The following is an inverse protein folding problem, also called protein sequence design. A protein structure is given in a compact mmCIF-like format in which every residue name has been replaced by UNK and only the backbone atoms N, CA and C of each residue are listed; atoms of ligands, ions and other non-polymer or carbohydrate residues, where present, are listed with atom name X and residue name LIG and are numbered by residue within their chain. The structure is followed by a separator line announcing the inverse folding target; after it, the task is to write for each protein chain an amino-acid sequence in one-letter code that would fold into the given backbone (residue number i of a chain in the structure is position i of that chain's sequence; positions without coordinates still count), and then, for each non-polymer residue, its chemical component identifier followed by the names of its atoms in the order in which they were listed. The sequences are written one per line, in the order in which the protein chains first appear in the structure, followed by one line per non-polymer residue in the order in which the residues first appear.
data_IF_660671041668
#
_entry.id   IF_660671041668
#
_cell.length_a   1.000
_cell.length_b   1.000
_cell.length_c   1.000
_cell.angle_alpha   90.00
_cell.angle_beta   90.00
_cell.angle_gamma   90.00
#
_symmetry.space_group_name_H-M   'P 1'
#
loop_
_entity.id
_entity.type
_entity.pdbx_description
1 polymer ?
#
# COMPACT_ATOMS: atom_id res chain seq x y z
N UNK A 1 -16.97 -3.19 31.26
CA UNK A 1 -16.50 -2.52 31.98
C UNK A 1 -14.64 -2.89 32.88
N UNK A 2 -14.23 -2.73 31.69
CA UNK A 2 -12.67 -2.18 32.18
C UNK A 2 -12.04 -1.45 30.93
N UNK A 3 -11.92 -0.19 31.06
CA UNK A 3 -10.85 0.33 29.83
C UNK A 3 -9.37 -0.19 30.16
N UNK A 4 -9.10 -0.78 28.89
CA UNK A 4 -7.30 -0.47 28.90
C UNK A 4 -6.83 0.68 27.79
N UNK A 5 -6.51 1.72 28.20
CA UNK A 5 -6.06 2.96 27.44
C UNK A 5 -4.43 2.90 27.12
N UNK A 6 -3.89 2.21 25.83
CA UNK A 6 -2.37 1.94 26.75
C UNK A 6 -1.95 3.53 25.98
N UNK A 7 -0.76 4.51 26.81
CA UNK A 7 -0.36 5.53 26.67
C UNK A 7 0.85 4.99 26.27
N UNK A 8 1.86 5.55 25.28
CA UNK A 8 2.78 5.22 24.74
C UNK A 8 3.99 6.21 25.54
N UNK A 9 4.90 6.15 26.33
CA UNK A 9 5.62 7.00 27.73
C UNK A 9 7.00 6.86 26.50
N UNK A 10 7.03 7.96 26.20
CA UNK A 10 8.29 8.58 25.15
C UNK A 10 8.79 8.95 26.71
N UNK A 11 10.32 8.03 26.90
CA UNK A 11 11.10 8.72 27.68
C UNK A 11 12.73 9.09 26.94
N UNK A 12 12.85 10.09 27.35
CA UNK A 12 14.24 10.76 26.99
C UNK A 12 15.42 10.32 27.66
N UNK A 13 16.10 9.24 27.22
CA UNK A 13 17.54 9.04 27.84
C UNK A 13 18.78 9.70 26.72
N UNK A 14 19.36 10.86 27.63
CA UNK A 14 20.51 11.76 27.80
C UNK A 14 21.90 10.64 27.37
N UNK A 15 22.74 10.96 26.46
CA UNK A 15 24.06 9.95 26.30
C UNK A 15 25.33 9.91 27.72
N UNK A 16 26.02 8.88 27.76
CA UNK A 16 26.97 8.46 27.98
C UNK A 16 27.64 7.72 27.35
N UNK A 17 28.82 7.95 26.13
CA UNK A 17 29.93 7.08 25.36
C UNK A 17 30.81 6.56 26.82
N UNK A 18 31.19 5.21 26.59
CA UNK A 18 31.57 4.50 27.37
C UNK A 18 32.54 3.68 26.13
N UNK A 19 34.32 4.28 26.62
CA UNK A 19 35.53 2.95 25.92
C UNK A 19 35.21 2.12 26.83
N UNK A 20 35.26 1.11 26.29
CA UNK A 20 35.92 -0.19 27.20
C UNK A 20 36.98 -0.33 26.12
N UNK A 21 38.30 -0.31 26.58
CA UNK A 21 39.88 -1.26 25.74
C UNK A 21 39.58 -2.97 26.21
N UNK A 22 40.14 -3.10 25.17
CA UNK A 22 40.34 -4.32 24.71
C UNK A 22 41.78 -4.56 24.75
N UNK A 23 42.91 -5.71 25.38
CA UNK A 23 43.66 -6.05 25.45
C UNK A 23 43.65 -7.64 25.37
N UNK A 24 44.16 -8.76 24.48
CA UNK A 24 44.69 -9.76 24.87
C UNK A 24 44.17 -11.01 24.74
N UNK A 25 43.91 -11.97 23.68
CA UNK A 25 44.75 -13.13 23.82
C UNK A 25 44.41 -13.81 22.23
N UNK A 26 45.61 -14.67 21.55
CA UNK A 26 45.71 -14.84 20.18
C UNK A 26 44.77 -16.63 19.98
N UNK A 27 44.54 -16.74 19.22
CA UNK A 27 44.13 -18.52 18.74
C UNK A 27 43.49 -18.20 16.84
N UNK A 28 44.77 -18.38 16.05
CA UNK A 28 44.51 -18.64 14.60
C UNK A 28 42.88 -19.66 14.41
N UNK A 29 42.03 -19.29 13.60
CA UNK A 29 41.12 -19.97 12.73
C UNK A 29 40.72 -18.98 11.29
N UNK A 30 40.96 -19.41 10.24
CA UNK A 30 40.62 -19.11 9.44
C UNK A 30 39.15 -19.39 8.70
N UNK A 31 38.71 -17.98 9.13
CA UNK A 31 37.65 -17.95 8.70
C UNK A 31 37.10 -17.09 7.49
N UNK A 32 37.08 -17.08 6.45
CA UNK A 32 36.25 -16.20 5.29
C UNK A 32 35.11 -15.46 5.77
N UNK A 33 35.68 -14.56 6.04
CA UNK A 33 34.30 -13.46 6.32
C UNK A 33 34.37 -12.80 5.03
N UNK A 34 33.06 -12.68 4.59
CA UNK A 34 33.09 -11.67 3.63
C UNK A 34 32.91 -10.39 3.93
N UNK A 35 34.01 -9.26 4.20
CA UNK A 35 34.26 -8.15 4.26
C UNK A 35 33.09 -7.37 4.00
N UNK A 36 32.86 -6.43 4.63
CA UNK A 36 31.85 -4.93 4.40
C UNK A 36 32.71 -4.31 3.17
N UNK A 37 33.94 -4.61 2.83
CA UNK A 37 34.14 -4.13 2.06
C UNK A 37 33.64 -4.90 0.17
N UNK A 38 34.04 -5.96 0.33
CA UNK A 38 33.37 -6.60 -0.90
C UNK A 38 31.96 -6.72 -1.23
N UNK A 39 31.26 -7.09 -0.13
CA UNK A 39 29.63 -6.56 -0.27
C UNK A 39 29.57 -5.13 -1.08
N UNK A 40 29.89 -4.06 -0.08
CA UNK A 40 29.54 -2.74 -0.76
C UNK A 40 30.71 -2.54 -1.95
N UNK A 41 31.79 -3.53 -2.73
CA UNK A 41 31.90 -3.33 -4.06
C UNK A 41 31.11 -3.81 -5.03
N UNK A 42 30.51 -4.75 -5.02
CA UNK A 42 29.49 -5.56 -5.29
C UNK A 42 28.08 -4.97 -5.85
N UNK A 43 28.18 -3.82 -4.81
CA UNK A 43 26.49 -3.34 -4.56
C UNK A 43 26.93 -1.72 -6.17
N UNK A 44 28.44 -1.43 -5.64
CA UNK A 44 29.09 0.03 -6.27
C UNK A 44 28.83 -0.53 -7.89
N UNK A 45 28.86 -1.14 -8.27
CA UNK A 45 29.34 -1.37 -10.10
C UNK A 45 27.89 -1.41 -10.80
N UNK A 46 26.85 -1.21 -10.11
CA UNK A 46 25.46 -1.44 -10.55
C UNK A 46 24.75 -0.39 -10.74
N UNK A 47 24.88 0.74 -9.78
CA UNK A 47 24.01 1.83 -9.43
C UNK A 47 24.39 3.37 -9.10
N UNK A 48 24.36 4.29 -10.14
CA UNK A 48 24.48 5.70 -9.74
C UNK A 48 23.62 5.66 -8.93
N UNK A 49 24.06 5.55 -7.35
CA UNK A 49 23.55 5.86 -6.19
C UNK A 49 23.26 7.43 -6.03
N UNK A 50 22.23 8.07 -6.92
CA UNK A 50 22.06 9.23 -6.43
C UNK A 50 22.16 9.94 -5.43
N UNK A 51 23.04 10.29 -4.37
CA UNK A 51 22.97 10.96 -3.33
C UNK A 51 22.54 12.22 -3.23
N UNK A 52 21.17 12.30 -3.47
CA UNK A 52 20.43 13.53 -3.23
C UNK A 52 21.02 14.64 -2.00
N UNK A 53 21.97 15.25 -1.95
CA UNK A 53 22.13 16.25 -1.23
C UNK A 53 21.41 17.23 -0.67
N UNK A 54 20.80 17.38 0.46
CA UNK A 54 19.90 18.91 1.05
C UNK A 54 20.48 19.86 0.34
N UNK A 55 21.13 19.99 0.02
CA UNK A 55 21.86 21.51 -0.66
C UNK A 55 21.13 21.42 -1.84
N UNK A 56 20.63 20.59 -2.79
CA UNK A 56 19.93 21.18 -4.09
C UNK A 56 19.02 21.65 -3.77
N UNK A 57 17.98 21.77 -2.64
CA UNK A 57 16.30 22.24 -2.62
C UNK A 57 16.71 23.79 -1.75
N UNK A 58 17.66 24.15 -1.63
CA UNK A 58 17.57 25.86 -1.12
C UNK A 58 17.26 26.68 -2.21
N UNK A 59 16.59 26.15 -3.00
CA UNK A 59 15.57 27.35 -4.31
C UNK A 59 14.70 27.89 -2.88
N UNK A 60 14.99 29.34 -2.62
CA UNK A 60 13.29 29.95 -2.84
C UNK A 60 12.58 30.09 -3.18
N UNK A 61 11.44 28.69 -2.52
CA UNK A 61 10.25 28.43 -3.51
C UNK A 61 9.52 29.35 -3.25
N UNK A 62 9.15 30.39 -4.11
CA UNK A 62 7.95 31.90 -4.55
C UNK A 62 6.70 30.81 -4.37
N UNK A 63 5.75 31.85 -4.14
CA UNK A 63 4.31 31.87 -3.77
C UNK A 63 3.25 30.56 -5.24
N UNK A 64 4.16 31.05 -6.22
CA UNK A 64 3.89 31.08 -7.33
C UNK A 64 4.44 29.24 -7.89
N UNK A 65 5.19 28.78 -7.08
CA UNK A 65 5.98 27.44 -6.79
C UNK A 65 5.08 26.33 -6.16
N UNK A 66 4.07 26.79 -5.61
CA UNK A 66 3.09 26.18 -4.14
C UNK A 66 2.23 25.07 -4.96
N UNK A 67 2.22 23.91 -4.05
CA UNK A 67 1.34 22.23 -4.62
C UNK A 67 0.39 23.11 -3.69
N UNK A 68 -0.98 23.06 -5.22
CA UNK A 68 -2.47 23.30 -4.21
C UNK A 68 -2.54 21.52 -4.20
N UNK A 69 -3.19 21.01 -2.94
CA UNK A 69 -3.64 19.72 -3.56
C UNK A 69 -4.73 19.67 -2.73
N UNK A 70 -5.87 18.98 -3.34
CA UNK A 70 -7.13 18.76 -3.23
C UNK A 70 -7.36 17.29 -2.79
N UNK A 71 -8.11 17.00 -1.86
CA UNK A 71 -8.53 15.83 -1.01
C UNK A 71 -10.00 15.21 -1.51
N UNK A 72 -9.73 14.11 -2.15
CA UNK A 72 -11.03 13.43 -2.36
C UNK A 72 -11.23 11.87 -1.31
N UNK A 73 -12.53 11.86 -0.21
CA UNK A 73 -12.37 11.07 0.30
C UNK A 73 -12.49 11.59 2.12
N UNK A 74 -12.72 12.29 2.74
CA UNK A 74 -12.56 12.76 4.16
C UNK A 74 -12.91 11.99 5.49
N UNK A 75 -12.76 10.29 4.89
CA UNK A 75 -13.22 9.50 6.15
C UNK A 75 -11.61 9.28 6.55
N UNK A 76 -11.57 7.79 7.34
CA UNK A 76 -10.65 8.00 8.11
C UNK A 76 -9.45 7.93 8.18
N UNK A 77 -9.25 7.24 6.95
CA UNK A 77 -8.23 7.11 5.81
C UNK A 77 -7.26 8.66 5.42
N UNK A 78 -8.42 9.62 4.58
CA UNK A 78 -8.09 10.94 4.34
C UNK A 78 -7.38 11.78 5.67
N UNK A 79 -8.51 12.12 6.09
CA UNK A 79 -8.26 12.97 7.30
C UNK A 79 -7.23 12.27 8.43
N UNK A 80 -7.12 10.79 8.86
CA UNK A 80 -6.42 10.41 9.43
C UNK A 80 -5.36 10.05 9.45
N UNK A 81 -4.52 9.97 7.97
CA UNK A 81 -3.42 9.44 7.39
C UNK A 81 -2.48 10.25 6.13
N UNK A 82 -3.83 10.84 5.16
CA UNK A 82 -3.27 11.34 4.14
C UNK A 82 -2.85 12.86 4.45
N UNK A 83 -4.14 13.62 4.52
CA UNK A 83 -3.70 15.12 5.39
C UNK A 83 -2.61 14.99 6.03
N UNK A 84 -2.50 14.39 7.28
CA UNK A 84 -1.17 14.59 8.06
C UNK A 84 -0.16 14.02 7.68
N UNK A 85 -0.09 13.04 6.89
CA UNK A 85 1.00 12.52 6.12
C UNK A 85 1.55 13.60 5.06
N UNK A 86 0.77 14.28 4.25
CA UNK A 86 1.42 15.45 3.58
C UNK A 86 1.95 16.53 4.33
N UNK A 87 0.73 16.87 4.62
CA UNK A 87 0.95 18.10 6.21
C UNK A 87 2.24 18.54 6.35
N UNK A 88 2.62 17.17 7.40
CA UNK A 88 4.41 17.26 7.58
C UNK A 88 5.42 17.58 6.90
N UNK A 89 4.89 17.85 5.54
CA UNK A 89 6.04 17.97 4.98
C UNK A 89 5.81 19.27 3.80
N UNK A 90 5.06 20.20 3.96
CA UNK A 90 3.91 21.36 4.07
C UNK A 90 5.29 22.45 3.58
N UNK A 91 5.94 22.94 4.59
CA UNK A 91 7.10 23.36 4.48
C UNK A 91 8.11 23.48 3.18
N UNK A 92 8.85 22.03 3.60
CA UNK A 92 9.89 21.66 2.71
C UNK A 92 9.64 21.13 1.58
N UNK A 93 8.22 21.11 1.36
CA UNK A 93 7.75 20.92 -0.25
C UNK A 93 6.71 22.27 -0.94
N UNK A 94 6.83 23.22 0.03
CA UNK A 94 6.08 24.68 -0.33
C UNK A 94 4.63 23.55 -0.66
N UNK A 95 3.62 23.05 -0.03
CA UNK A 95 2.74 21.99 -0.75
C UNK A 95 1.89 22.86 0.64
N UNK A 96 0.33 22.80 0.41
CA UNK A 96 -0.96 23.33 0.69
C UNK A 96 -2.13 22.33 1.00
N UNK A 97 -2.96 21.94 1.04
CA UNK A 97 -4.01 21.32 1.18
C UNK A 97 -5.23 22.71 0.83
N UNK A 98 -6.08 22.59 -0.29
CA UNK A 98 -6.89 23.69 -0.65
C UNK A 98 -8.01 23.60 -0.75
N UNK A 99 -8.68 22.25 -1.30
CA UNK A 99 -9.90 21.83 -1.00
C UNK A 99 -9.99 20.45 -0.51
N UNK A 100 -11.40 20.35 -0.32
CA UNK A 100 -11.80 18.82 0.43
C UNK A 100 -13.23 18.73 -0.23
N UNK A 101 -13.64 16.89 -0.51
CA UNK A 101 -14.37 16.83 -0.92
C UNK A 101 -14.87 15.44 -0.37
N UNK A 102 -15.76 15.42 0.05
CA UNK A 102 -16.64 13.82 0.79
C UNK A 102 -18.16 14.07 0.46
N UNK A 103 -18.70 13.07 0.25
CA UNK A 103 -20.55 13.39 0.33
C UNK A 103 -20.96 13.41 1.47
N UNK A 104 -20.37 12.80 2.51
CA UNK A 104 -20.78 12.78 4.03
C UNK A 104 -20.32 14.48 4.90
N UNK A 105 -21.32 15.49 5.31
CA UNK A 105 -21.11 16.81 4.95
C UNK A 105 -19.81 16.76 6.54
N UNK A 106 -20.00 15.89 7.64
CA UNK A 106 -19.30 16.46 8.63
C UNK A 106 -18.10 15.69 8.50
N UNK A 107 -17.61 15.12 7.82
CA UNK A 107 -16.68 14.29 7.36
C UNK A 107 -15.59 15.79 6.34
N UNK A 108 -16.31 16.10 5.59
CA UNK A 108 -16.03 17.16 4.75
C UNK A 108 -15.39 18.63 5.60
N UNK A 109 -16.37 18.84 6.91
CA UNK A 109 -16.18 19.89 7.63
C UNK A 109 -15.19 19.58 8.30
N UNK A 110 -15.14 18.49 9.08
CA UNK A 110 -14.20 17.99 10.08
C UNK A 110 -12.58 18.28 9.13
N UNK A 111 -12.16 17.77 8.07
CA UNK A 111 -11.57 17.84 7.13
C UNK A 111 -11.14 19.98 6.48
N UNK A 112 -11.96 20.62 6.48
CA UNK A 112 -11.93 21.35 6.60
C UNK A 112 -11.36 22.25 7.34
N UNK A 113 -12.17 22.23 8.95
CA UNK A 113 -11.34 22.68 10.08
C UNK A 113 -9.78 22.33 10.11
N UNK A 114 -9.35 21.25 9.64
CA UNK A 114 -8.09 21.01 9.98
C UNK A 114 -7.01 21.59 9.04
N UNK A 115 -7.79 21.92 7.82
CA UNK A 115 -7.21 22.52 6.84
C UNK A 115 -7.08 23.68 7.65
N UNK A 116 -8.26 24.76 8.23
CA UNK A 116 -8.08 26.21 8.83
C UNK A 116 -7.18 26.13 9.68
N UNK A 117 -6.96 24.99 10.55
CA UNK A 117 -5.69 25.14 12.02
C UNK A 117 -4.49 25.14 11.37
N UNK A 118 -4.24 24.36 10.32
CA UNK A 118 -2.59 23.97 9.65
C UNK A 118 -2.88 25.12 9.48
N UNK A 119 -3.46 26.14 8.44
CA UNK A 119 -2.65 27.10 7.26
C UNK A 119 -3.19 27.86 7.69
N UNK A 120 -4.46 28.40 8.35
CA UNK A 120 -5.05 29.85 9.01
C UNK A 120 -5.72 29.67 7.88
N UNK A 121 -6.25 29.54 6.87
CA UNK A 121 -7.34 29.73 6.22
C UNK A 121 -8.41 28.71 5.79
N UNK A 122 -9.44 28.67 5.15
CA UNK A 122 -10.77 27.91 4.77
C UNK A 122 -10.15 27.01 3.58
N UNK A 123 -10.54 25.69 4.03
CA UNK A 123 -10.52 24.74 2.30
C UNK A 123 -11.38 24.96 2.32
N UNK A 124 -11.87 25.47 0.11
CA UNK A 124 -12.72 24.61 -0.57
C UNK A 124 -13.49 23.54 0.22
N UNK A 125 -14.64 23.45 -0.16
CA UNK A 125 -15.67 22.21 0.62
C UNK A 125 -16.88 21.76 -0.50
N UNK A 126 -16.50 20.72 -1.18
CA UNK A 126 -17.50 19.66 -2.25
C UNK A 126 -17.91 18.55 -2.01
N UNK A 127 -19.47 18.12 -2.29
CA UNK A 127 -20.07 17.45 -2.13
C UNK A 127 -19.69 16.45 -3.14
N UNK A 128 -19.06 17.12 -4.71
CA UNK A 128 -19.38 16.31 -5.76
C UNK A 128 -17.88 15.90 -6.26
N UNK A 129 -16.86 15.48 -6.04
CA UNK A 129 -15.18 15.21 -6.58
C UNK A 129 -14.58 16.42 -8.20
N UNK A 130 -16.25 16.42 -9.17
CA UNK A 130 -16.36 16.54 -10.29
C UNK A 130 -16.15 18.11 -9.89
N UNK A 131 -16.82 18.80 -9.04
CA UNK A 131 -16.61 20.26 -8.75
C UNK A 131 -14.75 20.70 -8.34
N UNK A 132 -14.78 19.87 -7.19
CA UNK A 132 -13.64 20.15 -6.96
C UNK A 132 -12.14 20.16 -8.05
N UNK A 133 -12.07 18.29 -9.02
CA UNK A 133 -11.30 18.49 -9.92
C UNK A 133 -11.91 19.46 -11.19
N UNK A 134 -12.55 20.66 -11.29
CA UNK A 134 -12.66 21.44 -12.09
C UNK A 134 -12.23 22.86 -11.84
N UNK A 135 -11.68 22.89 -10.46
CA UNK A 135 -10.42 24.10 -10.05
C UNK A 135 -9.42 24.07 -11.07
N UNK A 136 -9.02 25.73 -11.45
CA UNK A 136 -7.91 25.19 -11.90
C UNK A 136 -6.32 25.49 -11.50
N UNK A 137 -6.54 26.02 -10.03
CA UNK A 137 -5.68 26.05 -9.29
C UNK A 137 -5.48 25.16 -8.10
N UNK A 138 -5.97 24.04 -8.79
CA UNK A 138 -5.24 22.83 -7.91
C UNK A 138 -4.23 21.95 -8.75
N UNK A 139 -3.53 21.43 -8.43
CA UNK A 139 -2.48 20.61 -9.15
C UNK A 139 -2.58 19.50 -9.14
N UNK A 140 -3.00 18.72 -8.18
CA UNK A 140 -3.09 17.55 -7.34
C UNK A 140 -4.40 17.26 -6.31
N UNK A 141 -4.30 15.69 -6.20
CA UNK A 141 -5.22 15.16 -5.67
C UNK A 141 -5.23 13.85 -4.63
N UNK A 142 -5.33 13.46 -3.78
CA UNK A 142 -5.26 12.76 -3.01
C UNK A 142 -6.57 12.08 -2.95
N UNK A 143 -7.12 10.52 -3.73
CA UNK A 143 -8.26 10.08 -3.87
C UNK A 143 -8.26 8.88 -2.71
N UNK A 144 -9.17 9.32 -1.76
CA UNK A 144 -9.17 8.32 -0.24
C UNK A 144 -10.93 7.60 -0.14
N UNK A 145 -11.23 8.04 -1.06
CA UNK A 145 -12.93 7.45 -1.49
C UNK A 145 -12.94 5.98 -1.17
N UNK A 146 -14.00 5.53 -1.31
CA UNK A 146 -14.02 4.22 -1.34
C UNK A 146 -13.81 3.21 -2.39
N UNK A 147 -13.54 1.52 -2.21
CA UNK A 147 -13.23 0.87 -3.19
C UNK A 147 -13.97 1.17 -4.52
N UNK A 148 -14.89 1.24 -4.54
CA UNK A 148 -15.54 1.41 -5.70
C UNK A 148 -15.23 2.66 -6.83
N UNK A 149 -14.69 3.64 -5.86
CA UNK A 149 -14.97 4.93 -6.35
C UNK A 149 -13.44 4.97 -7.43
N UNK A 150 -12.46 4.20 -6.39
CA UNK A 150 -11.05 4.80 -6.95
C UNK A 150 -10.78 4.98 -8.70
N UNK A 151 -11.09 4.32 -9.52
CA UNK A 151 -10.85 4.01 -10.78
C UNK A 151 -11.42 5.28 -11.49
N UNK A 152 -12.63 5.81 -11.11
CA UNK A 152 -13.57 6.60 -11.83
C UNK A 152 -13.07 8.33 -11.27
N UNK A 153 -12.99 7.94 -10.11
CA UNK A 153 -11.69 9.68 -9.52
C UNK A 153 -10.66 9.33 -10.18
N UNK A 154 -9.85 8.30 -10.33
CA UNK A 154 -8.74 8.48 -11.18
C UNK A 154 -8.07 9.08 -12.10
N UNK A 155 -9.80 8.22 -13.19
CA UNK A 155 -9.97 8.74 -14.51
C UNK A 155 -10.30 10.35 -14.63
N UNK A 156 -11.05 10.56 -14.11
CA UNK A 156 -11.60 12.27 -13.88
C UNK A 156 -10.41 13.29 -13.59
N UNK A 157 -9.21 12.40 -12.70
CA UNK A 157 -8.31 13.66 -12.10
C UNK A 157 -7.21 13.65 -13.43
N UNK A 158 -7.20 12.32 -14.09
CA UNK A 158 -6.46 11.95 -15.27
C UNK A 158 -6.64 13.34 -16.14
N UNK A 159 -7.80 13.36 -16.75
CA UNK A 159 -8.63 13.78 -17.59
C UNK A 159 -8.68 15.93 -17.27
N UNK A 160 -8.80 15.62 -15.91
CA UNK A 160 -8.50 17.19 -15.64
C UNK A 160 -7.19 17.73 -15.29
N UNK A 161 -6.51 16.96 -15.89
CA UNK A 161 -4.74 16.86 -15.79
C UNK A 161 -4.21 17.21 -14.27
N UNK A 162 -5.12 16.83 -13.72
CA UNK A 162 -4.46 16.55 -11.86
C UNK A 162 -3.25 15.38 -11.92
N UNK A 163 -2.34 15.56 -10.91
CA UNK A 163 -1.98 14.45 -10.44
C UNK A 163 -2.76 13.70 -9.75
N UNK A 164 -1.78 12.90 -9.40
CA UNK A 164 -2.94 11.74 -8.55
C UNK A 164 -2.11 11.05 -6.98
N UNK A 165 -2.10 10.74 -6.15
CA UNK A 165 -1.94 9.75 -4.97
C UNK A 165 -3.43 9.16 -5.35
N UNK A 166 -3.74 7.78 -5.38
CA UNK A 166 -5.07 7.10 -5.38
C UNK A 166 -4.67 5.77 -4.19
N UNK A 167 -5.47 5.57 -3.61
CA UNK A 167 -5.58 4.75 -2.40
C UNK A 167 -5.65 3.48 -3.41
N UNK A 168 -5.28 1.99 -2.33
CA UNK A 168 -5.48 0.82 -2.76
C UNK A 168 -6.67 0.35 -2.37
N UNK A 169 -7.59 -0.62 -2.62
CA UNK A 169 -7.15 -1.35 -4.14
C UNK A 169 -7.60 -0.62 -5.34
N UNK A 170 -6.65 -0.47 -6.16
CA UNK A 170 -6.80 -0.09 -7.35
C UNK A 170 -7.73 0.04 -8.04
N UNK A 171 -8.56 -1.19 -7.99
CA UNK A 171 -9.83 -1.54 -8.99
C UNK A 171 -10.21 -2.81 -8.22
N UNK A 172 -11.38 -2.76 -8.62
CA UNK A 172 -12.49 -4.26 -8.41
C UNK A 172 -12.69 -4.57 -9.54
N UNK A 173 -12.77 -3.84 -11.03
CA UNK A 173 -13.25 -4.62 -11.80
C UNK A 173 -11.78 -4.29 -13.19
N UNK A 174 -11.44 -5.34 -13.90
CA UNK A 174 -10.59 -4.85 -15.02
C UNK A 174 -10.73 -3.78 -16.27
N UNK A 175 -12.23 -3.73 -16.01
CA UNK A 175 -12.58 -3.22 -17.23
C UNK A 175 -12.24 -1.85 -17.02
N UNK A 176 -12.49 -1.27 -15.61
CA UNK A 176 -12.23 -0.07 -15.28
C UNK A 176 -10.92 0.14 -14.55
N UNK A 177 -10.05 -0.45 -13.91
CA UNK A 177 -8.68 -0.79 -14.30
C UNK A 177 -8.00 -0.23 -15.75
N UNK A 178 -8.50 -0.55 -16.64
CA UNK A 178 -7.99 -0.11 -17.94
C UNK A 178 -7.97 0.93 -18.48
N UNK A 179 -9.07 1.18 -18.44
CA UNK A 179 -10.02 3.01 -18.45
C UNK A 179 -8.81 4.15 -17.92
N UNK A 180 -9.11 3.62 -16.43
CA UNK A 180 -8.23 4.46 -15.94
C UNK A 180 -6.79 4.48 -15.94
N UNK A 181 -5.98 3.51 -16.03
CA UNK A 181 -4.95 3.64 -16.45
C UNK A 181 -4.73 4.15 -17.47
N UNK A 182 -5.26 3.58 -18.93
CA UNK A 182 -5.07 4.67 -20.31
C UNK A 182 -5.03 5.39 -19.73
N UNK A 183 -6.08 6.33 -19.53
CA UNK A 183 -6.42 7.71 -19.31
C UNK A 183 -5.22 8.71 -18.30
N UNK A 184 -4.78 7.83 -17.35
CA UNK A 184 -3.35 8.25 -16.72
C UNK A 184 -2.24 8.35 -17.47
N UNK A 185 -1.79 7.43 -18.38
CA UNK A 185 -1.14 7.23 -19.13
C UNK A 185 -0.82 7.99 -20.40
N UNK A 186 -1.90 8.53 -21.17
CA UNK A 186 -2.64 9.48 -22.37
C UNK A 186 -2.05 10.93 -21.47
N UNK A 187 -2.77 11.12 -20.13
CA UNK A 187 -2.39 12.54 -19.94
C UNK A 187 -1.16 12.51 -18.71
N UNK A 188 -0.29 11.96 -19.13
CA UNK A 188 1.34 11.96 -18.50
C UNK A 188 1.33 12.15 -16.64
N UNK A 189 -0.11 12.09 -16.24
CA UNK A 189 0.12 13.29 -14.68
C UNK A 189 0.90 11.85 -13.83
N UNK A 190 1.24 12.05 -13.19
CA UNK A 190 2.28 11.54 -11.97
C UNK A 190 0.92 11.00 -11.01
N UNK A 191 1.25 9.84 -10.94
CA UNK A 191 -0.07 8.91 -10.22
C UNK A 191 1.06 7.74 -9.09
N UNK A 192 0.44 8.24 -7.50
CA UNK A 192 0.88 7.62 -6.67
C UNK A 192 0.14 6.62 -5.98
N UNK A 193 0.66 5.28 -5.94
CA UNK A 193 -0.64 4.06 -5.30
C UNK A 193 -0.19 4.16 -3.66
N UNK A 194 -1.39 3.60 -3.15
CA UNK A 194 -1.60 4.16 -1.64
C UNK A 194 -0.93 2.76 -1.37
N UNK A 195 -0.15 1.80 -1.94
CA UNK A 195 1.03 0.73 -1.24
C UNK A 195 2.27 1.11 -0.73
N UNK A 196 1.84 1.59 0.48
CA UNK A 196 2.78 2.95 1.10
C UNK A 196 4.10 1.23 1.91
N UNK A 197 3.57 -0.26 1.89
CA UNK A 197 4.70 -1.20 2.49
C UNK A 197 6.06 -0.95 1.87
N UNK A 198 6.13 -0.56 0.53
CA UNK A 198 7.18 -0.70 -0.53
C UNK A 198 7.89 0.43 -0.33
N UNK A 199 7.29 1.56 0.55
CA UNK A 199 8.66 2.50 0.87
C UNK A 199 8.60 2.12 2.15
N UNK A 200 9.04 1.34 2.99
CA UNK A 200 9.58 1.17 4.24
C UNK A 200 10.85 0.78 3.82
N UNK A 201 12.39 1.27 4.65
CA UNK A 201 13.35 0.75 4.81
C UNK A 201 13.55 -0.46 4.73
N UNK A 202 13.22 -1.24 5.71
CA UNK A 202 13.04 -2.81 5.81
C UNK A 202 13.03 -3.45 4.69
N UNK A 203 12.02 -3.18 3.76
CA UNK A 203 10.66 -3.32 2.49
C UNK A 203 11.94 -3.36 1.44
N UNK A 204 12.60 -2.11 1.05
CA UNK A 204 13.85 -1.71 0.65
C UNK A 204 15.01 -3.15 0.85
N UNK A 205 15.65 -3.10 2.16
CA UNK A 205 16.27 -3.91 2.24
C UNK A 205 16.19 -5.34 1.81
N UNK A 206 14.87 -5.85 2.24
CA UNK A 206 14.61 -7.29 1.79
C UNK A 206 14.79 -7.05 0.49
N UNK A 207 14.46 -6.34 -0.60
CA UNK A 207 14.30 -6.37 -2.17
C UNK A 207 15.64 -6.45 -2.51
N UNK A 208 16.54 -5.74 -1.54
CA UNK A 208 17.73 -5.54 -2.08
C UNK A 208 19.12 -6.87 -1.94
N UNK A 209 18.49 -7.58 -0.47
CA UNK A 209 18.78 -9.06 -0.13
C UNK A 209 18.46 -10.08 -1.20
N UNK A 210 16.91 -10.29 -1.53
CA UNK A 210 16.60 -10.86 -2.68
C UNK A 210 17.52 -11.22 -4.32
N UNK A 211 17.60 -9.67 -4.37
CA UNK A 211 18.59 -9.76 -5.68
C UNK A 211 20.05 -9.72 -5.55
N UNK A 212 20.20 -10.50 -4.63
CA UNK A 212 21.77 -11.05 -4.22
C UNK A 212 21.52 -12.35 -4.37
N UNK A 213 20.28 -13.09 -4.92
CA UNK A 213 20.04 -14.86 -5.25
C UNK A 213 20.28 -15.72 -3.87
N UNK A 214 20.68 -14.95 -2.86
CA UNK A 214 21.39 -15.79 -1.23
C UNK A 214 19.93 -16.36 -0.92
N UNK A 215 18.45 -16.27 -1.56
CA UNK A 215 18.23 -17.58 -1.07
C UNK A 215 17.97 -19.16 -1.84
N UNK A 216 18.86 -18.98 -2.80
CA UNK A 216 18.88 -19.61 -4.04
C UNK A 216 17.43 -19.67 -4.47
N UNK A 217 17.03 -20.92 -5.13
CA UNK A 217 15.96 -20.99 -5.84
C UNK A 217 14.76 -20.75 -4.62
N UNK A 218 13.55 -19.77 -5.23
CA UNK A 218 12.71 -19.57 -4.91
C UNK A 218 11.09 -20.26 -5.01
N UNK A 219 10.26 -21.02 -4.27
CA UNK A 219 9.61 -21.70 -4.76
C UNK A 219 8.09 -21.31 -4.28
N UNK A 220 8.04 -20.58 -3.33
CA UNK A 220 6.91 -20.11 -2.33
C UNK A 220 6.87 -18.95 -2.28
N UNK A 221 6.33 -18.35 -1.60
CA UNK A 221 6.18 -16.34 -0.83
C UNK A 221 4.62 -16.97 -0.31
N UNK A 222 4.32 -16.70 0.97
CA UNK A 222 3.18 -16.72 1.49
C UNK A 222 3.13 -15.66 2.89
N UNK A 223 1.44 -15.19 2.50
CA UNK A 223 0.77 -14.24 3.53
C UNK A 223 -0.06 -14.93 4.21
N UNK A 224 -0.32 -15.30 5.55
CA UNK A 224 -1.55 -15.34 6.55
C UNK A 224 -1.38 -13.94 7.12
N UNK A 225 -3.09 -13.58 6.90
CA UNK A 225 -2.78 -12.23 7.81
C UNK A 225 -4.70 -12.36 8.65
N UNK A 226 -4.48 -13.23 9.78
CA UNK A 226 -5.80 -13.04 10.34
C UNK A 226 -5.95 -12.36 11.30
N UNK A 227 -7.56 -12.39 12.10
CA UNK A 227 -7.76 -10.86 12.84
C UNK A 227 -9.28 -12.11 13.57
N UNK A 228 -9.66 -11.73 14.82
CA UNK A 228 -10.92 -12.04 15.75
C UNK A 228 -12.10 -11.28 14.68
N UNK A 229 -11.89 -10.26 14.20
CA UNK A 229 -13.51 -9.83 13.49
C UNK A 229 -12.97 -9.14 12.65
N UNK A 230 -13.67 -9.04 11.51
CA UNK A 230 -13.31 -8.57 9.97
C UNK A 230 -13.37 -7.11 10.26
N UNK A 231 -12.57 -6.34 9.72
CA UNK A 231 -12.19 -4.95 10.02
C UNK A 231 -13.14 -3.99 9.78
N UNK A 232 -14.35 -4.17 8.79
CA UNK A 232 -15.27 -3.14 8.74
C UNK A 232 -15.99 -2.98 9.86
N UNK A 233 -16.55 -4.12 10.81
CA UNK A 233 -17.32 -3.81 12.27
C UNK A 233 -17.53 -2.70 12.38
N UNK A 234 -15.86 -2.35 12.78
CA UNK A 234 -15.67 -0.88 13.64
C UNK A 234 -16.21 0.56 12.49
N UNK A 235 -16.29 0.27 11.54
CA UNK A 235 -16.86 1.32 10.47
C UNK A 235 -18.21 1.49 10.64
N UNK A 236 -19.08 0.68 11.13
CA UNK A 236 -20.41 1.04 10.93
C UNK A 236 -20.25 2.46 12.11
N UNK A 237 -21.63 2.95 11.60
CA UNK A 237 -21.75 3.97 12.33
C UNK A 237 -23.33 4.30 12.40
N UNK A 238 -23.83 5.52 13.15
CA UNK A 238 -25.29 6.42 13.16
C UNK A 238 -24.65 7.03 11.81
N UNK A 239 -25.26 6.92 10.94
CA UNK A 239 -25.09 8.48 9.68
C UNK A 239 -26.44 8.66 9.23
N UNK A 240 -26.62 9.85 9.73
CA UNK A 240 -27.67 10.68 9.01
C UNK A 240 -27.68 10.68 7.83
N UNK A 241 -29.45 10.57 6.45
CA UNK A 241 -29.38 10.65 5.06
C UNK A 241 -29.15 12.27 4.96
N UNK A 242 -29.30 13.50 6.07
CA UNK A 242 -29.59 14.36 5.57
C UNK A 242 -27.82 14.83 5.58
N UNK A 243 -27.29 14.29 5.90
CA UNK A 243 -25.62 14.49 5.88
C UNK A 243 -25.26 14.08 4.86
N UNK A 244 -25.78 13.48 4.00
CA UNK A 244 -24.61 12.45 3.41
C UNK A 244 -25.42 12.46 1.56
N UNK A 245 -24.71 13.14 0.79
CA UNK A 245 -24.93 12.87 -0.77
C UNK A 245 -24.99 11.24 -1.35
N UNK A 246 -26.11 11.12 -1.23
CA UNK A 246 -26.32 9.56 -1.39
C UNK A 246 -25.75 9.14 -2.64
N UNK A 247 -26.20 10.06 -3.83
CA UNK A 247 -25.94 9.94 -5.31
C UNK A 247 -24.66 10.01 -5.54
N UNK A 248 -23.67 10.59 -4.77
CA UNK A 248 -21.93 11.26 -5.37
C UNK A 248 -21.43 9.62 -4.16
N UNK A 249 -21.84 9.15 -3.43
CA UNK A 249 -21.48 7.65 -2.79
C UNK A 249 -21.85 6.58 -3.73
N UNK A 250 -23.47 6.58 -4.12
CA UNK A 250 -23.48 5.05 -4.76
C UNK A 250 -23.23 5.36 -6.32
N UNK A 251 -22.57 6.25 -7.34
CA UNK A 251 -22.35 6.53 -8.69
C UNK A 251 -23.18 6.15 -9.82
N UNK A 252 -22.30 5.03 -10.03
CA UNK A 252 -22.86 4.29 -10.84
C UNK A 252 -23.69 3.08 -10.58
N UNK A 253 -24.28 2.99 -9.26
CA UNK A 253 -24.69 1.64 -8.58
C UNK A 253 -26.31 2.16 -8.70
N UNK A 254 -27.24 1.26 -8.95
CA UNK A 254 -28.50 1.25 -8.91
C UNK A 254 -28.54 2.34 -8.00
N UNK A 255 -29.48 3.08 -7.87
CA UNK A 255 -30.13 4.06 -6.45
C UNK A 255 -31.17 3.04 -6.09
N UNK A 256 -31.36 3.42 -5.00
CA UNK A 256 -32.01 2.89 -3.54
C UNK A 256 -32.19 3.80 -2.40
N UNK A 257 -32.75 3.46 -1.70
CA UNK A 257 -33.01 4.46 -0.05
C UNK A 257 -32.02 4.30 0.11
N UNK A 258 -31.33 5.49 1.03
CA UNK A 258 -30.22 5.05 2.09
C UNK A 258 -30.68 4.33 3.02
N UNK A 259 -29.11 4.06 3.53
CA UNK A 259 -28.71 2.71 4.37
C UNK A 259 -27.79 3.33 5.27
N UNK A 260 -27.84 3.67 6.88
CA UNK A 260 -26.77 4.12 7.26
C UNK A 260 -25.79 2.95 7.55
N UNK A 261 -26.25 1.76 7.41
CA UNK A 261 -25.12 0.27 7.94
C UNK A 261 -24.58 0.45 6.54
N UNK A 262 -24.95 -0.39 5.51
CA UNK A 262 -24.58 0.37 3.85
C UNK A 262 -23.52 0.78 3.67
N UNK A 263 -24.06 2.55 4.35
CA UNK A 263 -23.05 3.69 3.45
C UNK A 263 -21.78 3.71 4.55
N UNK A 264 -21.60 3.61 6.19
CA UNK A 264 -20.28 3.06 6.55
C UNK A 264 -19.71 2.73 7.13
N UNK A 265 -20.34 0.99 6.96
CA UNK A 265 -19.75 -0.35 6.83
C UNK A 265 -19.48 -0.81 5.36
N UNK A 266 -19.69 0.15 4.40
CA UNK A 266 -19.27 -0.62 2.87
C UNK A 266 -18.27 -1.50 2.70
N UNK A 267 -17.15 -1.49 3.58
CA UNK A 267 -15.69 -2.37 3.09
C UNK A 267 -16.79 -3.94 3.63
N UNK A 268 -17.93 -4.11 4.33
CA UNK A 268 -18.43 -5.26 4.36
C UNK A 268 -19.37 -6.24 3.43
N UNK A 269 -19.18 -4.87 1.85
CA UNK A 269 -20.55 -5.26 1.10
C UNK A 269 -19.76 -5.45 0.25
N UNK A 270 -19.80 -6.42 -1.11
CA UNK A 270 -18.99 -7.06 -2.45
C UNK A 270 -19.45 -5.99 -3.81
N UNK A 271 -20.60 -5.05 -3.47
CA UNK A 271 -20.89 -3.97 -4.34
C UNK A 271 -19.81 -3.03 -4.18
N UNK A 272 -19.37 -2.82 -3.07
CA UNK A 272 -18.82 -1.43 -2.76
C UNK A 272 -16.85 -1.63 -2.29
N UNK A 273 -16.65 -2.93 -2.30
CA UNK A 273 -15.63 -3.67 -1.94
C UNK A 273 -15.46 -4.58 -1.91
N UNK A 274 -14.16 -5.58 -2.38
CA UNK A 274 -14.10 -7.06 -2.70
C UNK A 274 -13.66 -7.76 -1.25
N UNK A 275 -13.63 -7.29 -0.44
CA UNK A 275 -13.26 -7.93 1.50
C UNK A 275 -11.89 -8.19 0.79
N UNK A 276 -11.20 -8.97 1.75
CA UNK A 276 -9.79 -9.30 2.45
C UNK A 276 -8.82 -9.48 1.37
N UNK A 277 -8.95 -9.98 0.51
CA UNK A 277 -8.22 -10.31 -1.14
C UNK A 277 -7.43 -8.67 -1.05
N UNK A 278 -8.36 -7.91 -1.79
CA UNK A 278 -8.15 -6.64 -2.42
C UNK A 278 -7.30 -6.00 -1.28
N UNK A 279 -8.44 -5.87 -0.18
CA UNK A 279 -8.62 -5.02 1.10
C UNK A 279 -6.61 -5.11 1.53
N UNK A 280 -6.67 -6.22 1.93
CA UNK A 280 -5.21 -5.90 2.66
C UNK A 280 -4.04 -7.47 1.75
N UNK A 281 -4.66 -8.43 1.12
CA UNK A 281 -3.45 -8.82 -0.01
C UNK A 281 -2.95 -7.74 -1.08
N UNK A 282 -3.98 -6.82 -1.21
CA UNK A 282 -3.63 -6.10 -2.30
C UNK A 282 -2.24 -5.37 -1.98
N UNK A 283 -1.69 -5.52 -0.59
CA UNK A 283 -0.07 -4.92 0.08
C UNK A 283 0.85 -5.79 -0.06
N UNK A 284 0.14 -7.06 0.19
CA UNK A 284 1.15 -8.21 0.06
C UNK A 284 1.23 -8.76 -1.30
N UNK A 285 0.75 -8.48 -2.48
CA UNK A 285 0.76 -8.87 -4.01
C UNK A 285 2.02 -7.67 -4.52
N UNK A 286 1.62 -6.35 -3.76
CA UNK A 286 2.40 -5.63 -4.47
C UNK A 286 4.05 -5.51 -3.88
N UNK A 287 4.12 -6.02 -2.40
CA UNK A 287 5.58 -6.34 -2.16
C UNK A 287 6.03 -7.83 -2.61
N UNK A 288 5.17 -8.06 -2.98
CA UNK A 288 5.64 -9.60 -4.02
C UNK A 288 6.42 -9.17 -5.21
N UNK A 289 5.50 -7.69 -5.53
CA UNK A 289 5.86 -7.46 -7.05
C UNK A 289 7.17 -7.05 -7.18
N UNK A 290 7.39 -5.88 -6.16
CA UNK A 290 8.44 -5.13 -5.22
C UNK A 290 9.64 -5.41 -5.53
N UNK A 291 9.58 -7.00 -4.28
CA UNK A 291 10.92 -7.93 -3.95
C UNK A 291 11.49 -8.45 -5.01
N UNK A 292 10.88 -9.49 -5.89
CA UNK A 292 10.86 -10.80 -6.81
C UNK A 292 11.15 -9.52 -8.27
N UNK A 293 10.56 -8.98 -8.47
CA UNK A 293 10.41 -7.54 -9.70
C UNK A 293 9.32 -8.15 -10.52
N UNK A 294 8.63 -9.58 -10.43
CA UNK A 294 7.59 -10.44 -10.82
C UNK A 294 6.30 -9.15 -10.89
N UNK A 295 5.39 -10.03 -12.21
CA UNK A 295 4.23 -8.38 -13.08
C UNK A 295 2.85 -8.95 -12.78
N UNK A 296 3.11 -10.33 -13.27
CA UNK A 296 1.64 -10.76 -13.44
C UNK A 296 1.49 -12.15 -13.15
N UNK A 297 0.49 -13.05 -12.35
CA UNK A 297 0.53 -13.85 -12.02
C UNK A 297 -0.19 -14.37 -13.50
N UNK A 298 0.43 -16.39 -13.75
CA UNK A 298 -0.09 -16.87 -15.06
C UNK A 298 -1.49 -17.12 -14.68
N UNK A 299 -1.87 -17.90 -13.89
CA UNK A 299 -2.97 -18.11 -13.00
C UNK A 299 -3.13 -18.19 -11.67
N UNK A 300 -4.81 -17.81 -11.27
CA UNK A 300 -5.12 -18.09 -9.60
C UNK A 300 -5.90 -18.81 -9.47
N UNK A 301 -6.65 -19.03 -8.52
CA UNK A 301 -7.76 -20.23 -7.34
C UNK A 301 -7.73 -19.04 -6.44
N UNK A 302 -9.16 -19.04 -6.21
CA UNK A 302 -9.47 -18.57 -4.71
C UNK A 302 -10.85 -19.40 -4.10
N UNK A 303 -10.63 -19.70 -2.70
CA UNK A 303 -12.22 -20.14 -2.26
C UNK A 303 -12.36 -19.29 -0.69
N UNK A 304 -13.53 -19.61 -0.41
CA UNK A 304 -13.49 -18.17 0.68
C UNK A 304 -15.04 -18.83 0.85
N UNK A 305 -15.61 -17.85 2.14
CA UNK A 305 -17.14 -17.59 2.74
C UNK A 305 -17.31 -17.28 3.40
N UNK A 306 -18.48 -16.96 3.87
CA UNK A 306 -18.74 -16.67 5.55
C UNK A 306 -19.12 -16.96 6.15
N UNK A 307 -18.35 -18.15 7.39
CA UNK A 307 -18.09 -18.81 8.35
C UNK A 307 -18.50 -18.59 9.56
N UNK A 308 -18.12 -17.41 9.70
CA UNK A 308 -17.88 -17.16 11.44
C UNK A 308 -19.16 -15.75 12.06
N UNK A 309 -19.33 -14.67 11.02
CA UNK A 309 -19.65 -13.33 10.94
C UNK A 309 -20.94 -13.03 10.22
N UNK A 310 -22.08 -14.17 10.61
CA UNK A 310 -23.46 -14.34 10.22
C UNK A 310 -24.40 -13.19 11.09
N UNK A 311 -24.37 -12.21 10.99
CA UNK A 311 -25.47 -11.14 11.56
C UNK A 311 -26.42 -10.09 11.07
N UNK A 312 -26.67 -9.34 11.71
CA UNK A 312 -27.99 -8.46 10.87
C UNK A 312 -27.68 -7.65 10.12
N UNK A 313 -26.57 -7.21 9.64
CA UNK A 313 -25.88 -6.44 8.64
C UNK A 313 -25.98 -7.21 7.68
N UNK A 314 -25.90 -8.68 7.37
CA UNK A 314 -25.62 -9.64 6.38
C UNK A 314 -24.83 -8.84 5.25
N UNK A 315 -23.25 -8.41 6.07
CA UNK A 315 -21.96 -8.44 5.43
C UNK A 315 -22.40 -9.88 3.94
N UNK A 316 -21.54 -9.00 2.71
CA UNK A 316 -21.06 -10.26 1.66
C UNK A 316 -19.55 -10.09 1.30
N UNK A 317 -19.03 -9.56 1.85
CA UNK A 317 -17.72 -9.80 1.83
C UNK A 317 -17.61 -10.87 2.61
N UNK A 318 -16.30 -11.93 2.22
CA UNK A 318 -16.22 -12.87 2.75
C UNK A 318 -15.50 -13.01 4.11
N UNK A 319 -15.78 -13.66 4.87
CA UNK A 319 -14.59 -13.62 6.37
C UNK A 319 -13.39 -14.52 6.47
N UNK A 320 -13.35 -15.48 5.63
CA UNK A 320 -12.28 -16.61 5.22
C UNK A 320 -12.18 -16.47 3.66
N UNK A 321 -10.42 -16.40 3.46
CA UNK A 321 -10.87 -16.91 2.09
C UNK A 321 -9.13 -17.45 1.98
N UNK A 322 -8.46 -18.04 0.95
CA UNK A 322 -7.86 -18.30 0.38
C UNK A 322 -7.40 -18.34 -0.63
N UNK A 323 -6.63 -17.65 -1.43
CA UNK A 323 -6.29 -17.56 -2.73
C UNK A 323 -4.43 -18.16 -2.90
N UNK A 324 -4.26 -18.29 -4.42
CA UNK A 324 -3.33 -19.40 -4.84
C UNK A 324 -2.93 -18.69 -6.21
N UNK A 325 -1.36 -18.13 -6.52
CA UNK A 325 -1.43 -18.02 -7.71
C UNK A 325 -0.05 -18.18 -8.25
N UNK A 326 0.25 -18.95 -9.51
CA UNK A 326 1.14 -19.23 -10.01
C UNK A 326 1.99 -17.96 -11.15
N UNK A 327 3.07 -17.79 -10.81
CA UNK A 327 4.20 -17.03 -11.42
C UNK A 327 4.99 -17.45 -12.61
N UNK A 328 4.90 -16.90 -13.80
CA UNK A 328 6.07 -17.18 -14.74
C UNK A 328 7.20 -17.41 -14.41
N UNK A 329 7.79 -16.69 -13.30
CA UNK A 329 8.89 -16.63 -12.59
C UNK A 329 9.68 -18.36 -11.77
N UNK A 330 8.38 -19.28 -12.17
CA UNK A 330 8.92 -20.01 -11.20
C UNK A 330 8.43 -20.08 -9.72
N UNK A 331 7.43 -19.92 -9.21
CA UNK A 331 7.21 -19.98 -7.97
C UNK A 331 5.53 -19.38 -7.32
N UNK A 332 4.85 -20.36 -6.19
CA UNK A 332 3.62 -19.78 -5.56
C UNK A 332 3.32 -19.00 -5.29
N UNK A 333 2.41 -18.04 -5.29
CA UNK A 333 2.09 -17.22 -3.93
C UNK A 333 0.57 -17.85 -3.53
N UNK A 334 0.63 -17.67 -2.00
CA UNK A 334 -0.66 -17.78 -1.22
C UNK A 334 -0.86 -16.73 -0.53
N UNK A 335 -1.78 -16.71 -0.09
CA UNK A 335 -2.42 -15.62 0.63
C UNK A 335 -3.67 -16.40 1.19
N UNK A 336 -4.06 -15.84 2.63
CA UNK A 336 -5.05 -16.15 3.51
C UNK A 336 -5.56 -15.28 4.59
N UNK A 337 -6.31 -15.49 4.82
CA UNK A 337 -7.51 -14.51 5.72
C UNK A 337 -8.34 -15.43 6.43
N UNK A 338 -8.63 -15.36 8.46
CA UNK A 338 -9.02 -15.76 8.33
C UNK A 338 -10.04 -14.73 9.92
N UNK A 339 -11.04 -14.19 9.98
CA UNK A 339 -11.49 -13.32 10.24
C UNK A 339 -12.16 -13.80 12.18
N UNK A 340 -12.13 -15.32 12.00
CA UNK A 340 -12.72 -16.06 13.21
C UNK A 340 -11.64 -16.05 14.61
N UNK A 341 -10.20 -16.28 14.00
CA UNK A 341 -9.29 -16.49 14.75
C UNK A 341 -7.92 -15.86 14.27
N UNK A 342 -7.24 -14.54 15.30
CA UNK A 342 -6.16 -13.92 14.76
C UNK A 342 -4.82 -14.37 14.79
N UNK A 343 -4.99 -15.64 15.46
CA UNK A 343 -3.82 -16.47 15.27
C UNK A 343 -2.87 -17.04 13.90
N UNK A 344 -1.80 -17.26 14.00
CA UNK A 344 -0.83 -17.62 12.70
C UNK A 344 -0.76 -16.91 11.51
N UNK A 345 -0.65 -15.18 11.93
CA UNK A 345 0.01 -14.44 11.04
C UNK A 345 0.89 -14.92 10.49
N UNK A 346 1.57 -14.62 9.67
CA UNK A 346 2.99 -15.04 8.60
C UNK A 346 3.30 -14.35 7.02
N UNK A 347 4.13 -13.69 6.97
CA UNK A 347 4.58 -13.00 5.95
C UNK A 347 6.31 -13.77 5.47
N UNK A 348 6.21 -14.84 4.22
CA UNK A 348 7.48 -15.69 4.58
C UNK A 348 7.65 -15.63 2.66
N UNK A 349 9.00 -15.67 2.42
CA UNK A 349 9.62 -16.37 1.16
C UNK A 349 10.39 -17.32 1.18
N UNK A 350 9.71 -18.36 0.79
CA UNK A 350 10.61 -19.84 0.80
C UNK A 350 11.86 -20.29 -0.36
N UNK A 351 13.04 -19.76 0.18
CA UNK A 351 13.92 -20.25 -0.88
C UNK A 351 14.68 -21.27 -0.39
N UNK A 352 15.16 -21.95 -1.61
CA UNK A 352 16.25 -23.85 -1.41
C UNK A 352 17.44 -23.46 -0.43
N UNK A 353 17.81 -22.29 -0.05
CA UNK A 353 18.97 -22.19 0.66
C UNK A 353 18.56 -21.32 1.54
N UNK A 354 17.24 -20.63 2.14
CA UNK A 354 17.00 -20.14 2.93
C UNK A 354 15.34 -19.36 3.01
N UNK A 355 15.17 -18.72 4.42
CA UNK A 355 13.94 -18.65 4.62
C UNK A 355 13.82 -16.86 4.75
N UNK A 356 13.32 -16.07 3.79
CA UNK A 356 12.93 -14.68 4.29
C UNK A 356 12.08 -14.43 4.85
N UNK A 357 11.80 -14.36 6.47
CA UNK A 357 10.29 -14.40 7.47
C UNK A 357 10.14 -12.51 7.98
N UNK A 358 8.90 -11.68 7.07
CA UNK A 358 9.21 -10.69 6.84
C UNK A 358 7.84 -10.33 7.57
N UNK A 359 7.00 -10.98 8.99
CA UNK A 359 6.00 -11.09 9.81
C UNK A 359 6.41 -9.97 10.43
N UNK A 360 7.24 -9.36 10.73
CA UNK A 360 7.75 -8.34 11.80
C UNK A 360 8.11 -7.00 10.65
N UNK A 361 7.39 -6.48 10.30
CA UNK A 361 7.31 -5.89 8.68
C UNK A 361 8.64 -4.75 8.86
N UNK A 362 9.06 -4.46 10.34
CA UNK A 362 9.97 -3.39 10.29
C UNK A 362 11.47 -4.25 11.30
N UNK A 363 11.43 -5.22 10.92
CA UNK A 363 12.47 -6.05 11.32
C UNK A 363 12.89 -7.76 10.39
N UNK A 364 12.49 -7.63 9.53
CA UNK A 364 12.67 -9.26 8.79
C UNK A 364 13.97 -9.59 9.01
N UNK A 365 14.21 -10.81 8.77
CA UNK A 365 14.87 -11.54 9.38
C UNK A 365 14.88 -12.70 7.92
N UNK A 366 16.27 -13.25 7.84
CA UNK A 366 16.71 -14.37 6.82
C UNK A 366 16.99 -15.46 8.04
N UNK A 367 16.94 -16.20 7.60
CA UNK A 367 17.16 -17.73 8.21
C UNK A 367 18.01 -18.92 6.95
N UNK A 368 18.45 -19.77 7.73
CA UNK A 368 19.27 -20.65 6.75
C UNK A 368 18.23 -21.89 6.87
N UNK A 369 17.29 -21.77 6.53
CA UNK A 369 15.93 -23.18 6.21
C UNK A 369 16.28 -23.72 4.45
N UNK A 370 15.65 -24.59 4.17
CA UNK A 370 15.40 -24.89 2.99
C UNK A 370 16.34 -26.42 2.46
N UNK A 371 15.41 -26.82 1.16
CA UNK A 371 16.81 -28.21 1.26
C UNK A 371 18.26 -28.44 0.79
N UNK A 372 18.66 -27.42 0.16
CA UNK A 372 20.13 -27.11 0.03
C UNK A 372 20.85 -25.82 1.43
N UNK A 373 20.55 -25.90 2.60
CA UNK A 373 20.96 -24.77 3.69
C UNK A 373 21.40 -25.43 4.55
N UNK A 374 21.96 -26.96 4.55
CA UNK A 374 22.54 -28.04 5.03
C UNK A 374 23.79 -28.25 4.22
N UNK A 375 24.14 -28.04 2.85
CA UNK A 375 24.64 -28.21 1.76
C UNK A 375 25.86 -27.70 1.60
N UNK A 376 26.87 -26.70 2.40
CA UNK A 376 27.41 -25.41 2.50
C UNK A 376 26.85 -23.59 2.04
N UNK A 377 25.71 -23.80 2.21
CA UNK A 377 24.93 -22.33 2.24
C UNK A 377 25.28 -21.25 2.73
N UNK A 378 25.83 -20.42 2.12
CA UNK A 378 26.29 -18.78 2.67
C UNK A 378 25.55 -18.52 4.02
N UNK A 379 24.80 -18.41 4.59
CA UNK A 379 23.41 -18.59 5.17
C UNK A 379 23.69 -18.94 6.67
N UNK A 380 23.97 -18.49 7.52
CA UNK A 380 24.13 -19.02 9.23
C UNK A 380 23.09 -18.33 9.80
N UNK A 381 22.42 -19.27 11.00
CA UNK A 381 21.84 -18.69 11.98
C UNK A 381 20.27 -17.49 11.35
N UNK A 382 20.26 -16.84 12.38
CA UNK A 382 19.02 -16.11 11.84
C UNK A 382 20.02 -14.35 11.85
N UNK A 383 20.01 -13.61 10.56
CA UNK A 383 20.44 -12.38 10.16
C UNK A 383 19.22 -11.24 10.09
N UNK A 384 19.18 -10.44 10.98
CA UNK A 384 18.69 -9.15 10.82
C UNK A 384 18.43 -8.30 9.00
N UNK A 385 17.59 -8.07 8.10
CA UNK A 385 18.23 -7.77 7.09
C UNK A 385 18.35 -5.96 7.52
N UNK A 386 19.34 -5.92 7.10
CA UNK A 386 20.06 -4.66 6.95
C UNK A 386 18.68 -3.33 5.90
N UNK A 387 18.21 -2.34 6.49
CA UNK A 387 17.68 -1.70 6.05
C UNK A 387 18.12 -0.72 4.95
N UNK A 388 17.65 -0.30 3.72
CA UNK A 388 17.79 0.86 2.48
C UNK A 388 17.04 1.90 3.28
N UNK A 389 17.90 2.75 3.12
CA UNK A 389 17.10 4.40 3.34
C UNK A 389 16.26 5.02 2.23
N UNK A 390 15.35 5.08 2.53
CA UNK A 390 14.17 5.91 1.51
C UNK A 390 13.46 7.30 2.08
N UNK A 391 12.90 8.03 1.08
CA UNK A 391 11.68 8.95 1.33
C UNK A 391 10.66 7.91 1.86
N UNK A 392 10.06 8.38 2.97
CA UNK A 392 8.43 8.60 3.33
C UNK A 392 7.51 8.12 1.71
N UNK A 393 6.06 7.29 1.86
CA UNK A 393 6.00 7.47 1.32
C UNK A 393 5.18 8.68 0.59
N UNK A 394 4.67 9.48 1.00
CA UNK A 394 4.25 10.98 0.45
C UNK A 394 5.18 11.30 0.32
N UNK A 395 6.01 11.84 0.86
CA UNK A 395 7.40 12.46 0.34
C UNK A 395 7.90 12.11 -0.91
N UNK A 396 8.31 10.77 -1.39
CA UNK A 396 8.55 10.47 -2.26
C UNK A 396 7.16 10.79 -3.75
N UNK A 397 5.77 11.03 -3.35
CA UNK A 397 5.24 11.39 -4.44
C UNK A 397 5.23 12.97 -4.51
N UNK A 398 5.40 13.61 -3.48
CA UNK A 398 5.47 15.40 -3.60
C UNK A 398 7.18 15.58 -4.53
N UNK A 399 8.23 14.63 -4.03
CA UNK A 399 9.24 15.10 -4.86
C UNK A 399 9.25 14.71 -6.28
N UNK A 400 8.26 13.40 -6.71
CA UNK A 400 7.95 13.48 -7.72
C UNK A 400 6.84 14.13 -8.15
N UNK A 401 6.13 14.94 -8.19
CA UNK A 401 5.65 16.12 -8.58
C UNK A 401 6.18 16.86 -9.13
N UNK A 402 7.49 17.38 -8.26
CA UNK A 402 8.56 18.26 -8.51
C UNK A 402 9.29 17.86 -9.78
N UNK A 403 9.78 16.89 -9.82
CA UNK A 403 11.23 16.39 -10.37
C UNK A 403 10.54 15.78 -11.44
N UNK A 404 8.95 15.02 -12.05
CA UNK A 404 8.47 14.50 -12.64
C UNK A 404 8.81 13.08 -12.97
N UNK A 405 9.77 12.45 -12.16
CA UNK A 405 10.01 11.22 -11.91
C UNK A 405 8.84 10.18 -11.51
N UNK A 406 9.02 9.33 -11.96
CA UNK A 406 8.36 7.79 -11.46
C UNK A 406 8.05 7.91 -9.96
N UNK A 407 7.03 7.47 -9.65
CA UNK A 407 7.09 7.12 -8.12
C UNK A 407 7.14 5.78 -7.51
N UNK A 408 8.03 5.67 -6.77
CA UNK A 408 7.65 4.31 -5.88
C UNK A 408 7.03 3.23 -6.16
N UNK A 409 5.69 3.67 -5.88
CA UNK A 409 4.48 2.83 -6.09
C UNK A 409 3.73 3.56 -7.43
N UNK A 410 3.84 3.22 -8.90
CA UNK A 410 3.37 3.75 -9.69
C UNK A 410 2.18 3.45 -10.00
N UNK A 411 1.52 4.02 -11.21
CA UNK A 411 0.50 3.16 -11.78
C UNK A 411 1.05 2.52 -12.55
N UNK A 412 1.70 1.72 -12.32
CA UNK A 412 2.38 0.00 -13.37
C UNK A 412 2.26 -0.99 -12.17
N UNK A 413 2.76 0.02 -11.56
CA UNK A 413 2.68 -1.00 -9.94
C UNK A 413 1.18 -1.44 -9.47
N UNK A 414 0.70 0.07 -9.11
CA UNK A 414 -0.91 -0.24 -9.15
C UNK A 414 -1.52 -1.15 -10.16
N UNK A 415 -1.57 -1.29 -11.79
CA UNK A 415 -2.12 -2.01 -12.53
C UNK A 415 -2.16 -3.80 -11.73
N UNK A 416 -0.54 -3.33 -11.83
CA UNK A 416 0.09 -5.16 -11.68
C UNK A 416 -0.60 -5.61 -10.51
N UNK A 417 -0.80 -5.44 -8.88
CA UNK A 417 -1.39 -5.75 -8.25
C UNK A 417 -2.82 -6.37 -8.12
N UNK A 418 -3.54 -5.01 -8.89
CA UNK A 418 -4.87 -4.79 -8.87
C UNK A 418 -4.98 -5.80 -9.90
N UNK A 419 -4.56 -6.57 -10.73
CA UNK A 419 -5.20 -7.53 -11.66
C UNK A 419 -5.26 -8.68 -11.05
N UNK A 420 -4.30 -8.95 -10.05
CA UNK A 420 -3.81 -10.44 -9.09
C UNK A 420 -4.86 -10.49 -8.72
N UNK A 421 -4.95 -9.13 -7.91
CA UNK A 421 -6.18 -8.91 -6.91
C UNK A 421 -7.60 -9.37 -7.66
N UNK A 422 -8.02 -8.73 -8.93
CA UNK A 422 -9.03 -9.04 -9.66
C UNK A 422 -9.39 -10.75 -9.90
N UNK A 423 -8.19 -11.28 -10.57
CA UNK A 423 -8.19 -12.93 -10.99
C UNK A 423 -8.58 -13.73 -9.47
N UNK A 424 -7.84 -13.59 -8.51
CA UNK A 424 -7.96 -14.14 -7.16
C UNK A 424 -10.44 -13.54 -7.03
N UNK A 425 -10.52 -12.01 -7.29
CA UNK A 425 -11.87 -11.85 -7.17
C UNK A 425 -12.98 -13.08 -8.08
N UNK A 426 -12.32 -12.72 -9.54
CA UNK A 426 -13.69 -13.95 -10.30
C UNK A 426 -13.04 -15.27 -10.55
N UNK A 427 -12.28 -15.55 -9.54
CA UNK A 427 -12.18 -17.17 -9.46
C UNK A 427 -13.14 -17.96 -8.29
N UNK A 428 -12.88 -16.47 -7.34
CA UNK A 428 -14.04 -17.07 -5.73
C UNK A 428 -15.49 -16.71 -6.49
N UNK A 429 -15.33 -16.02 -7.26
CA UNK A 429 -16.85 -15.59 -7.86
C UNK A 429 -17.58 -16.62 -8.68
N UNK A 430 -16.71 -17.13 -9.14
CA UNK A 430 -16.87 -18.49 -10.15
C UNK A 430 -16.66 -19.56 -9.86
N UNK A 431 -15.58 -19.87 -9.64
CA UNK A 431 -15.26 -20.99 -9.12
C UNK A 431 -14.03 -21.95 -10.19
N UNK A 432 -14.08 -21.34 -10.71
CA UNK A 432 -12.96 -21.43 -11.87
C UNK A 432 -12.03 -20.73 -11.91
N UNK A 433 -10.45 -21.57 -12.43
CA UNK A 433 -9.29 -20.99 -12.31
C UNK A 433 -9.26 -19.96 -13.37
N UNK A 434 -9.03 -19.04 -13.08
CA UNK A 434 -8.21 -17.72 -14.11
C UNK A 434 -7.16 -17.57 -14.24
N UNK A 435 -6.68 -17.15 -15.60
CA UNK A 435 -5.29 -16.66 -16.24
C UNK A 435 -5.19 -15.73 -16.98
N UNK A 436 -4.43 -15.17 -17.03
CA UNK A 436 -4.23 -13.51 -17.57
C UNK A 436 -3.33 -13.40 -18.76
N UNK A 437 -4.08 -12.90 -19.71
CA UNK A 437 -3.27 -12.82 -20.86
C UNK A 437 -2.85 -11.68 -20.64
N UNK A 438 -1.26 -11.29 -20.44
CA UNK A 438 -1.14 -9.69 -20.72
C UNK A 438 -0.84 -9.03 -21.98
N UNK A 439 -1.19 -9.32 -23.27
CA UNK A 439 -1.03 -8.93 -24.49
C UNK A 439 -2.11 -8.67 -24.77
N UNK A 440 -3.26 -9.17 -24.33
CA UNK A 440 -4.56 -8.63 -24.42
C UNK A 440 -5.18 -8.03 -23.68
N UNK A 441 -4.37 -7.95 -22.59
CA UNK A 441 -4.73 -7.46 -21.00
C UNK A 441 -6.36 -7.97 -20.52
N UNK A 442 -6.77 -9.48 -20.35
CA UNK A 442 -7.96 -10.10 -20.28
C UNK A 442 -7.19 -11.20 -19.51
N UNK A 443 -8.80 -11.18 -18.58
CA UNK A 443 -8.63 -12.54 -17.55
C UNK A 443 -9.54 -13.38 -17.79
N UNK A 444 -9.33 -14.72 -18.08
CA UNK A 444 -10.33 -15.65 -18.66
C UNK A 444 -10.34 -16.64 -17.83
N UNK A 445 -11.30 -17.93 -17.92
CA UNK A 445 -11.21 -18.95 -16.99
C UNK A 445 -9.71 -20.18 -18.07
N UNK A 446 -9.42 -20.57 -17.42
CA UNK A 446 -7.97 -21.61 -17.40
C UNK A 446 -8.31 -23.12 -17.15
#
# INVERSE_FOLDING_TARGET
MLLISSVVHLSKFTGQILYVNSSVFGGSAMQGFFSRRKFLKAAVTGSAALAFSAASYSRVLGANDRISIGIIGCGGRGLGAHMPGVHKHADSQNMEITAVCDPWRLRREAAAAKVEEWYGRDARQFSSYRDLLALKDVDAVMIASCDHQHTTHLEAAAKAGKHAYCEKPLAMRLDRLKVAYDAVKKAKIIVQIGTQLRSLPSFAGCRELYRTGILGTVSRIEQCRNGDQPYWYRYVKDVKAEDVDWSEFLMDRAWRAFDPVLYSGWYGYREFSDGPVPGLGSHFIDLVHYITGAKFPSSCVCLGGTFTWKDEHNFTCPDHVQALWIYPEGFMVSYSTNFGNGSGNSFKIFGDQGVLDMVTWTAPILTAEGANSKKKGPIRGKNPVEEVPRPDHFLDWLQCLRTRKTPNASIDAGYQHAVACIMAMQSYDTGLRMTYDQEQREIRPG
#
